data_IF_514056436380
#
_entry.id   IF_514056436380
#
_cell.length_a   1.000
_cell.length_b   1.000
_cell.length_c   1.000
_cell.angle_alpha   90.00
_cell.angle_beta   90.00
_cell.angle_gamma   90.00
#
_symmetry.space_group_name_H-M   'P 1'
#
loop_
_entity.id
_entity.type
_entity.pdbx_description
1 polymer ?
#
# COMPACT_ATOMS: atom_id res chain seq x y z
N UNK A 1 -30.14 -3.82 -44.15
CA UNK A 1 -29.29 -3.95 -43.92
C UNK A 1 -28.47 -3.28 -42.77
N UNK A 2 -28.04 -4.05 -41.80
CA UNK A 2 -27.70 -3.47 -40.74
C UNK A 2 -26.72 -2.65 -40.51
N UNK A 3 -26.82 -1.27 -39.76
CA UNK A 3 -25.41 -0.44 -40.25
C UNK A 3 -24.48 -0.72 -39.08
N UNK A 4 -23.19 -1.11 -40.07
CA UNK A 4 -21.97 -2.03 -39.65
C UNK A 4 -21.42 -0.33 -38.60
N UNK A 5 -22.11 0.79 -39.00
CA UNK A 5 -21.36 2.04 -38.03
C UNK A 5 -22.23 1.81 -36.70
N UNK A 6 -22.95 1.51 -36.71
CA UNK A 6 -23.96 1.71 -34.82
C UNK A 6 -23.38 0.00 -34.50
N UNK A 7 -23.05 -0.91 -35.05
CA UNK A 7 -22.34 -1.86 -34.30
C UNK A 7 -20.89 -1.67 -34.03
N UNK A 8 -20.36 -0.83 -34.50
CA UNK A 8 -19.00 -0.63 -34.03
C UNK A 8 -18.77 0.32 -33.27
N UNK A 9 -19.91 1.86 -32.66
CA UNK A 9 -20.46 2.37 -32.06
C UNK A 9 -20.52 1.79 -30.95
N UNK A 10 -21.42 0.58 -30.54
CA UNK A 10 -21.67 0.17 -29.55
C UNK A 10 -20.83 -1.16 -28.89
N UNK A 11 -20.45 -2.05 -29.79
CA UNK A 11 -18.45 -2.13 -29.54
C UNK A 11 -17.50 -1.37 -29.03
N UNK A 12 -17.15 -0.22 -29.48
CA UNK A 12 -16.42 0.71 -28.44
C UNK A 12 -16.38 1.29 -26.96
N UNK A 13 -18.33 1.73 -27.56
CA UNK A 13 -18.39 1.97 -26.07
C UNK A 13 -18.81 0.64 -24.85
N UNK A 14 -19.03 -0.65 -25.06
CA UNK A 14 -19.06 -1.46 -24.66
C UNK A 14 -17.48 -2.00 -23.83
N UNK A 15 -17.00 -1.82 -24.68
CA UNK A 15 -15.13 -1.73 -23.97
C UNK A 15 -14.85 -0.81 -23.55
N UNK A 16 -15.00 0.57 -23.65
CA UNK A 16 -14.68 1.57 -22.88
C UNK A 16 -15.49 1.36 -21.48
N UNK A 17 -16.22 1.35 -21.68
CA UNK A 17 -17.08 0.48 -20.24
C UNK A 17 -16.23 -0.65 -19.42
N UNK A 18 -16.16 -1.68 -20.17
CA UNK A 18 -14.92 -2.74 -19.31
C UNK A 18 -14.03 -2.26 -19.05
N UNK A 19 -13.32 -1.10 -19.66
CA UNK A 19 -12.09 -0.82 -19.59
C UNK A 19 -12.06 -0.15 -17.84
N UNK A 20 -13.13 0.77 -17.75
CA UNK A 20 -13.21 1.58 -16.51
C UNK A 20 -13.66 0.99 -15.39
N UNK A 21 -14.90 0.20 -15.72
CA UNK A 21 -15.44 -0.74 -14.44
C UNK A 21 -13.69 -1.64 -13.74
N UNK A 22 -12.75 -2.25 -14.49
CA UNK A 22 -12.08 -3.24 -14.14
C UNK A 22 -10.48 -2.21 -13.49
N UNK A 23 -10.42 -0.97 -13.98
CA UNK A 23 -9.66 -0.12 -13.49
C UNK A 23 -9.45 0.05 -11.74
N UNK A 24 -11.28 -0.35 -11.44
CA UNK A 24 -11.77 -0.14 -10.07
C UNK A 24 -11.73 -1.36 -9.26
N UNK A 25 -11.36 -2.85 -9.82
CA UNK A 25 -12.04 -3.69 -9.12
C UNK A 25 -10.26 -4.28 -8.44
N UNK A 26 -9.06 -3.66 -9.17
CA UNK A 26 -7.75 -4.21 -8.20
C UNK A 26 -7.51 -3.16 -6.87
N UNK A 27 -8.37 -2.13 -6.73
CA UNK A 27 -8.40 -1.57 -5.46
C UNK A 27 -9.02 -2.25 -4.62
N UNK A 28 -8.39 -3.65 -4.05
CA UNK A 28 -9.02 -4.51 -2.95
C UNK A 28 -8.28 -3.81 -1.78
N UNK A 29 -9.55 -3.31 -1.37
CA UNK A 29 -9.41 -2.43 0.47
C UNK A 29 -8.62 -3.05 1.18
N UNK A 30 -8.08 -4.45 1.07
CA UNK A 30 -7.25 -5.14 1.97
C UNK A 30 -5.71 -4.89 1.75
N UNK A 31 -5.13 -4.19 0.66
CA UNK A 31 -3.78 -4.12 0.49
C UNK A 31 -3.29 -2.47 0.72
N UNK A 32 -4.28 -2.08 1.51
CA UNK A 32 -4.21 -0.20 1.85
C UNK A 32 -2.69 0.22 2.58
N UNK A 33 -1.94 0.95 2.44
CA UNK A 33 -0.57 1.20 3.51
C UNK A 33 -1.64 1.30 4.42
N UNK A 34 -0.69 0.54 6.11
CA UNK A 34 -1.24 0.21 7.26
C UNK A 34 -0.17 1.49 7.68
N UNK A 35 0.55 2.59 7.03
CA UNK A 35 1.47 3.63 7.07
C UNK A 35 1.33 4.46 8.68
N UNK A 36 -0.40 5.00 8.62
CA UNK A 36 -0.49 5.97 9.99
C UNK A 36 -0.74 4.91 10.98
N UNK A 37 -1.20 3.89 10.71
CA UNK A 37 -2.25 3.52 11.12
C UNK A 37 -1.36 1.87 12.53
N UNK A 38 -0.11 1.95 12.14
CA UNK A 38 1.14 1.00 12.99
C UNK A 38 1.82 1.21 13.68
N UNK A 39 1.72 1.57 15.04
CA UNK A 39 2.90 1.62 15.78
C UNK A 39 3.61 0.31 15.53
N UNK A 40 5.11 1.09 15.57
CA UNK A 40 6.65 0.57 15.18
C UNK A 40 7.27 0.40 16.19
N UNK A 41 7.72 -0.80 16.90
CA UNK A 41 8.61 -0.62 17.96
C UNK A 41 10.12 -1.84 18.16
N UNK A 42 11.08 -1.15 18.31
CA UNK A 42 12.26 -2.28 18.63
C UNK A 42 12.41 -2.29 20.09
N UNK A 43 13.19 -3.84 20.16
CA UNK A 43 13.90 -3.35 21.29
C UNK A 43 15.16 -3.31 21.11
N UNK A 44 15.98 -2.78 20.26
CA UNK A 44 17.37 -2.44 20.00
C UNK A 44 17.40 -1.25 19.06
N UNK A 45 17.77 -0.44 18.94
CA UNK A 45 18.45 0.65 17.79
C UNK A 45 19.66 1.29 18.47
N UNK A 46 20.07 1.83 17.13
CA UNK A 46 21.12 2.74 17.47
C UNK A 46 20.44 4.53 17.41
N UNK A 47 21.41 5.02 18.52
CA UNK A 47 20.32 6.56 18.71
C UNK A 47 19.86 7.62 17.50
N UNK A 48 20.41 7.14 16.29
CA UNK A 48 19.87 8.17 15.21
C UNK A 48 19.05 7.35 14.27
N UNK A 49 19.13 6.30 14.76
CA UNK A 49 18.27 4.72 13.65
C UNK A 49 16.65 4.44 14.50
N UNK A 50 16.11 5.26 15.10
CA UNK A 50 14.63 4.76 15.67
C UNK A 50 13.80 4.04 14.69
N UNK A 51 13.05 3.10 15.46
CA UNK A 51 12.30 2.01 14.71
C UNK A 51 11.66 3.05 13.60
N UNK A 52 10.71 4.15 14.07
CA UNK A 52 10.02 4.94 13.21
C UNK A 52 10.26 5.32 11.74
N UNK A 53 11.45 4.89 11.45
CA UNK A 53 12.45 5.30 10.66
C UNK A 53 12.39 3.86 9.35
N UNK A 54 11.76 3.02 9.77
CA UNK A 54 11.53 1.91 9.09
C UNK A 54 10.26 2.02 8.03
N UNK A 55 9.42 3.16 8.11
CA UNK A 55 8.44 3.78 7.23
C UNK A 55 9.45 3.79 5.51
N UNK A 56 8.80 3.33 4.74
CA UNK A 56 9.45 3.77 3.14
C UNK A 56 8.93 4.94 2.96
N UNK A 57 9.66 5.47 2.21
CA UNK A 57 10.09 6.98 1.93
C UNK A 57 9.40 8.38 3.22
N UNK A 58 10.14 7.71 4.41
CA UNK A 58 9.79 8.51 5.64
C UNK A 58 11.26 9.63 5.15
N UNK A 59 11.24 10.63 5.76
CA UNK A 59 12.37 11.63 5.57
C UNK A 59 13.70 11.27 6.36
N UNK A 60 13.62 10.17 7.37
CA UNK A 60 14.70 10.24 8.19
C UNK A 60 15.50 8.82 7.20
N UNK A 61 16.84 8.36 7.91
CA UNK A 61 17.76 7.14 7.49
C UNK A 61 17.24 6.30 8.19
N UNK A 62 16.84 4.98 7.27
CA UNK A 62 16.67 3.73 8.18
C UNK A 62 16.91 2.96 9.10
N UNK A 63 15.85 2.43 10.18
CA UNK A 63 16.10 1.88 11.13
C UNK A 63 17.33 0.95 11.23
N UNK A 64 18.37 0.98 12.04
CA UNK A 64 18.97 -0.06 12.47
C UNK A 64 19.23 -0.18 13.50
N UNK A 65 19.53 -1.66 13.77
CA UNK A 65 19.35 -2.56 15.37
C UNK A 65 21.06 -2.27 15.66
N UNK A 66 21.25 -1.68 17.26
CA UNK A 66 22.62 -2.55 17.80
C UNK A 66 22.74 -3.30 17.86
N UNK A 67 24.09 -3.95 17.69
CA UNK A 67 24.27 -5.72 17.73
C UNK A 67 24.24 -6.41 18.77
N UNK A 68 22.82 -6.57 19.41
CA UNK A 68 22.37 -7.18 20.49
C UNK A 68 22.15 -8.78 20.16
N UNK A 69 22.42 -9.98 21.44
CA UNK A 69 22.40 -10.98 20.86
C UNK A 69 21.27 -11.91 20.44
N UNK A 70 19.88 -10.41 20.97
CA UNK A 70 18.30 -10.76 20.16
C UNK A 70 18.12 -9.49 19.82
N UNK A 71 17.83 -9.30 18.85
CA UNK A 71 16.94 -8.25 18.26
C UNK A 71 15.31 -8.54 17.66
N UNK A 72 14.36 -7.90 18.13
CA UNK A 72 13.07 -7.83 17.76
C UNK A 72 12.24 -6.98 16.83
N UNK A 73 11.44 -6.53 16.19
CA UNK A 73 11.08 -5.54 16.17
C UNK A 73 9.41 -6.30 16.09
N UNK A 74 8.57 -5.11 16.50
CA UNK A 74 7.14 -5.83 16.91
C UNK A 74 5.99 -4.24 16.32
N UNK A 75 5.46 -4.68 15.33
CA UNK A 75 4.19 -3.75 14.79
C UNK A 75 2.94 -4.25 15.06
N UNK A 76 1.89 -3.17 15.43
CA UNK A 76 0.87 -3.68 16.19
C UNK A 76 0.11 -2.05 15.25
N UNK A 77 -1.21 -3.04 14.67
CA UNK A 77 -2.27 -2.13 14.54
C UNK A 77 -2.95 -1.36 15.93
N UNK A 78 -3.19 -0.14 15.55
CA UNK A 78 -3.84 1.09 16.48
C UNK A 78 -5.21 1.09 15.62
N UNK A 79 -5.65 0.22 16.66
CA UNK A 79 -7.48 0.31 16.06
C UNK A 79 -8.11 1.30 16.81
N UNK A 80 -9.18 2.23 16.21
CA UNK A 80 -9.91 3.41 16.09
C UNK A 80 -9.80 3.27 17.51
N UNK A 81 -9.46 4.17 18.77
CA UNK A 81 -9.53 4.75 19.55
C UNK A 81 -11.04 5.61 19.79
#
# INVERSE_FOLDING_TARGET
MRNLSSLYLFCVYSLIQLVLVNSESDYYDCNEPLLDRASIKATSQLPDREAHNARLNGMYHTYIADSKPTVYGQMKLLEDM
#
